data_IF_651206743382
#
_entry.id   IF_651206743382
#
_cell.length_a   1.000
_cell.length_b   1.000
_cell.length_c   1.000
_cell.angle_alpha   90.00
_cell.angle_beta   90.00
_cell.angle_gamma   90.00
#
_symmetry.space_group_name_H-M   'P 1'
#
loop_
_entity.id
_entity.type
_entity.pdbx_description
1 polymer ?
#
# COMPACT_ATOMS: atom_id res chain seq x y z
N UNK A 1 13.88 -8.40 31.36
CA UNK A 1 14.45 -7.64 30.20
C UNK A 1 13.24 -7.46 29.34
N UNK A 2 12.46 -6.73 29.37
CA UNK A 2 11.09 -6.72 28.81
C UNK A 2 12.44 -6.54 26.98
N UNK A 3 11.81 -7.40 26.42
CA UNK A 3 11.84 -7.28 24.90
C UNK A 3 11.18 -6.38 24.52
N UNK A 4 11.57 -5.12 24.19
CA UNK A 4 11.12 -4.06 23.68
C UNK A 4 10.96 -4.96 21.89
N UNK A 5 9.43 -5.58 21.85
CA UNK A 5 8.76 -5.47 20.34
C UNK A 5 8.92 -4.56 20.07
N UNK A 6 9.32 -4.27 18.82
CA UNK A 6 8.76 -2.85 17.54
C UNK A 6 7.56 -3.22 17.71
N UNK A 7 6.78 -2.65 18.27
CA UNK A 7 5.43 -2.86 18.15
C UNK A 7 4.98 -2.30 16.62
N UNK A 8 5.93 -1.73 15.85
CA UNK A 8 6.05 -1.02 14.22
C UNK A 8 5.86 -2.42 13.31
N UNK A 9 6.53 -3.44 13.83
CA UNK A 9 6.49 -4.91 12.70
C UNK A 9 5.87 -5.82 12.89
N UNK A 10 5.28 -5.90 14.48
CA UNK A 10 4.59 -7.29 14.53
C UNK A 10 3.16 -6.63 14.22
N UNK A 11 2.42 -7.29 13.38
CA UNK A 11 1.14 -7.04 13.35
C UNK A 11 0.16 -8.43 13.24
N UNK A 12 -1.60 -8.16 13.73
CA UNK A 12 -2.18 -9.32 14.28
C UNK A 12 -2.85 -9.70 12.78
N UNK A 13 -2.97 -8.62 11.43
CA UNK A 13 -3.65 -8.40 10.35
C UNK A 13 -2.93 -7.58 9.03
N UNK A 14 -2.11 -8.49 8.14
CA UNK A 14 -2.17 -8.25 6.86
C UNK A 14 -3.42 -8.09 5.80
N UNK A 15 -3.79 -6.66 5.56
CA UNK A 15 -4.53 -6.69 4.38
C UNK A 15 -4.12 -6.30 2.79
N UNK A 16 -4.45 -7.72 1.73
CA UNK A 16 -3.90 -7.19 0.82
C UNK A 16 -4.56 -7.08 -0.12
N UNK A 17 -4.87 -5.47 -0.77
CA UNK A 17 -6.02 -5.11 -1.40
C UNK A 17 -5.55 -5.02 -2.89
N UNK A 18 -6.47 -5.98 -3.68
CA UNK A 18 -6.41 -4.95 -5.05
C UNK A 18 -7.01 -3.63 -5.25
N UNK A 19 -6.30 -3.16 -6.25
CA UNK A 19 -6.69 -1.47 -6.18
C UNK A 19 -7.73 -1.58 -7.60
N UNK A 20 -7.28 -1.65 -9.08
CA UNK A 20 -8.35 -1.39 -9.79
C UNK A 20 -9.34 -2.12 -9.97
N UNK A 21 -10.82 -1.70 -10.41
CA UNK A 21 -12.41 -2.39 -9.85
C UNK A 21 -12.07 -3.20 -8.79
N UNK A 22 -11.61 -3.25 -7.79
CA UNK A 22 -12.06 -3.88 -6.16
C UNK A 22 -11.77 -2.69 -5.23
N UNK A 23 -10.61 -1.79 -5.18
CA UNK A 23 -10.87 -0.59 -4.26
C UNK A 23 -11.40 0.30 -5.12
N UNK A 24 -11.06 0.68 -6.30
CA UNK A 24 -10.94 1.76 -7.33
C UNK A 24 -11.88 1.59 -8.49
N UNK A 25 -13.07 1.54 -8.26
CA UNK A 25 -14.17 1.48 -9.65
C UNK A 25 -13.51 2.18 -10.92
N UNK A 26 -13.66 1.82 -12.07
CA UNK A 26 -13.36 2.23 -12.80
C UNK A 26 -14.31 3.22 -13.03
N UNK A 27 -15.69 3.31 -13.03
CA UNK A 27 -17.17 4.39 -13.50
C UNK A 27 -17.21 4.85 -12.03
N UNK A 28 -17.36 5.97 -12.09
CA UNK A 28 -17.33 7.02 -10.82
C UNK A 28 -18.91 7.30 -10.57
N UNK A 29 -19.80 6.53 -11.45
CA UNK A 29 -21.53 6.45 -10.99
C UNK A 29 -21.30 5.35 -9.88
N UNK A 30 -20.58 4.40 -9.53
CA UNK A 30 -20.58 3.21 -8.57
C UNK A 30 -19.39 3.51 -7.43
N UNK A 31 -19.20 4.21 -7.64
CA UNK A 31 -17.72 5.11 -6.36
C UNK A 31 -19.32 6.31 -5.28
N UNK A 32 -19.58 5.32 -4.23
CA UNK A 32 -19.58 6.12 -2.77
C UNK A 32 -18.61 6.62 -2.01
N UNK A 33 -19.13 7.95 -2.24
CA UNK A 33 -18.03 8.75 -1.44
C UNK A 33 -17.84 8.52 0.46
N UNK A 34 -18.98 7.95 0.66
CA UNK A 34 -19.77 7.59 2.07
C UNK A 34 -18.49 6.25 2.29
N UNK A 35 -18.69 5.18 1.15
CA UNK A 35 -18.56 4.23 1.99
C UNK A 35 -16.64 4.07 1.81
N UNK A 36 -16.50 5.37 0.75
CA UNK A 36 -15.19 5.43 0.66
C UNK A 36 -14.42 5.80 2.10
N UNK A 37 -14.98 7.02 2.93
CA UNK A 37 -14.68 7.57 4.01
C UNK A 37 -14.92 6.52 5.26
N UNK A 38 -16.02 6.21 5.42
CA UNK A 38 -16.37 4.51 6.23
C UNK A 38 -15.08 3.99 6.19
N UNK A 39 -14.78 3.25 5.08
CA UNK A 39 -13.99 2.20 4.91
C UNK A 39 -11.91 2.76 5.84
N UNK A 40 -11.89 4.21 4.86
CA UNK A 40 -10.65 4.85 5.76
C UNK A 40 -10.91 4.93 6.93
N UNK A 41 -11.64 5.56 7.95
CA UNK A 41 -11.84 5.63 9.50
C UNK A 41 -12.00 4.42 9.96
N UNK A 42 -12.36 3.04 9.29
CA UNK A 42 -12.41 1.72 10.11
C UNK A 42 -11.17 0.99 9.70
N UNK A 43 -10.31 1.34 8.45
CA UNK A 43 -8.69 0.74 8.51
C UNK A 43 -7.98 1.58 9.62
N UNK A 44 -7.99 3.12 9.29
CA UNK A 44 -7.17 3.66 10.32
C UNK A 44 -7.38 3.50 11.86
N UNK A 45 -8.48 3.38 12.19
CA UNK A 45 -8.95 2.95 13.21
C UNK A 45 -8.58 1.75 14.02
N UNK A 46 -8.55 0.90 12.87
CA UNK A 46 -7.74 -0.91 13.03
C UNK A 46 -6.46 -0.77 13.00
N UNK A 47 -6.13 0.12 11.80
CA UNK A 47 -4.28 0.27 11.92
C UNK A 47 -3.58 0.76 13.62
N UNK A 48 -4.32 1.53 14.09
CA UNK A 48 -3.93 2.28 15.16
C UNK A 48 -4.21 1.66 16.61
N UNK A 49 -5.52 0.92 16.40
CA UNK A 49 -5.52 0.17 17.38
C UNK A 49 -5.42 -1.40 18.03
N UNK A 50 -4.99 -1.98 16.58
CA UNK A 50 -4.86 -3.77 16.68
C UNK A 50 -3.91 -3.84 15.57
N UNK A 51 -3.02 -2.71 15.34
CA UNK A 51 -1.80 -2.81 14.49
C UNK A 51 -2.27 -3.47 12.97
N UNK A 52 -3.22 -3.09 12.51
CA UNK A 52 -3.93 -3.76 10.96
C UNK A 52 -2.55 -2.94 10.08
N UNK A 53 -2.46 -3.96 9.25
CA UNK A 53 -1.42 -3.37 7.92
C UNK A 53 -2.26 -3.53 6.80
N UNK A 54 -2.65 -2.30 6.23
CA UNK A 54 -3.76 -2.27 4.88
C UNK A 54 -2.72 -1.67 3.79
N UNK A 55 -2.74 -2.15 2.71
CA UNK A 55 -1.81 -1.68 1.76
C UNK A 55 -2.86 -2.56 0.18
N UNK A 56 -2.13 -1.59 -0.77
CA UNK A 56 -2.66 -1.75 -2.16
C UNK A 56 -1.46 -2.94 -2.90
N UNK A 57 -1.94 -3.62 -3.93
CA UNK A 57 -0.82 -4.84 -4.55
C UNK A 57 -1.61 -4.82 -6.15
N UNK A 58 -0.96 -3.75 -6.81
CA UNK A 58 -1.42 -3.53 -8.43
C UNK A 58 -0.55 -3.69 -9.35
N UNK A 59 -0.93 -3.74 -10.79
CA UNK A 59 -0.17 -4.05 -11.96
C UNK A 59 0.59 -2.56 -12.13
N UNK A 60 -0.15 -1.67 -11.72
CA UNK A 60 0.23 0.35 -11.99
C UNK A 60 1.08 0.90 -11.19
N UNK A 61 1.85 1.52 -11.60
CA UNK A 61 2.76 2.27 -10.64
C UNK A 61 2.15 2.88 -9.48
N UNK A 62 3.38 2.53 -8.33
CA UNK A 62 2.30 3.32 -6.80
C UNK A 62 2.42 4.77 -7.05
N UNK A 63 3.00 5.29 -7.64
CA UNK A 63 2.17 7.06 -7.96
C UNK A 63 1.40 6.92 -8.47
N UNK A 64 1.02 6.25 -9.33
CA UNK A 64 -1.28 6.52 -9.64
C UNK A 64 -1.52 5.96 -9.04
N UNK A 65 -1.18 4.92 -7.56
CA UNK A 65 -2.15 5.01 -6.31
C UNK A 65 -2.54 6.03 -5.71
N UNK A 66 -1.05 6.74 -5.60
CA UNK A 66 -1.12 7.93 -4.52
C UNK A 66 -1.94 9.04 -5.27
N UNK A 67 -1.74 9.53 -6.66
CA UNK A 67 -1.70 10.27 -7.07
C UNK A 67 -3.62 10.23 -6.98
N UNK A 68 -4.30 9.42 -7.06
CA UNK A 68 -5.96 8.84 -7.12
C UNK A 68 -6.25 8.78 -5.62
N UNK A 69 -5.57 8.37 -5.02
CA UNK A 69 -5.68 8.64 -3.49
C UNK A 69 -5.90 10.27 -2.74
N UNK A 70 -4.78 10.70 -3.15
CA UNK A 70 -4.95 12.17 -3.14
C UNK A 70 -6.48 12.82 -4.16
N UNK A 71 -6.38 12.73 -5.12
CA UNK A 71 -7.41 13.13 -6.03
C UNK A 71 -9.28 12.52 -5.45
N UNK A 72 -9.15 11.52 -4.72
CA UNK A 72 -10.06 11.13 -3.86
C UNK A 72 -10.68 12.07 -2.59
N UNK A 73 -9.71 12.27 -1.86
CA UNK A 73 -9.49 13.20 -0.90
C UNK A 73 -9.95 12.39 0.41
N UNK A 74 -8.91 11.12 0.23
CA UNK A 74 -9.38 9.98 1.03
C UNK A 74 -8.59 10.67 2.60
N UNK A 75 -8.83 10.28 3.32
CA UNK A 75 -8.19 9.98 4.96
C UNK A 75 -7.02 8.62 5.23
N UNK A 76 -7.55 7.82 4.03
CA UNK A 76 -6.93 6.07 3.68
C UNK A 76 -5.10 6.37 4.05
N UNK A 77 -5.02 5.61 4.88
CA UNK A 77 -3.43 6.27 4.95
C UNK A 77 -3.12 4.60 4.67
N UNK A 78 -2.23 4.12 3.48
CA UNK A 78 -2.38 2.65 3.54
C UNK A 78 -0.58 2.47 4.23
N UNK A 79 -0.11 1.21 5.08
CA UNK A 79 0.87 1.17 5.36
C UNK A 79 1.98 0.54 4.10
N UNK A 80 1.38 -0.17 2.90
CA UNK A 80 2.44 -0.01 1.79
C UNK A 80 1.65 -0.16 0.60
N UNK A 81 2.29 0.00 -0.34
CA UNK A 81 1.90 -0.27 -1.93
C UNK A 81 2.89 -1.14 -2.89
N UNK A 82 2.44 -2.27 -3.17
CA UNK A 82 2.70 -3.33 -4.01
C UNK A 82 2.61 -2.37 -5.53
N UNK A 83 3.60 -2.21 -6.46
CA UNK A 83 3.38 -1.82 -7.73
C UNK A 83 4.22 -2.35 -9.19
N UNK A 84 3.70 -1.97 -10.01
CA UNK A 84 4.95 -1.72 -11.27
C UNK A 84 5.03 -3.80 -11.70
N UNK A 85 4.00 -4.18 -11.98
CA UNK A 85 3.69 -6.01 -11.89
C UNK A 85 4.51 -6.80 -10.69
N UNK A 86 4.37 -6.07 -9.71
CA UNK A 86 5.19 -6.54 -8.19
C UNK A 86 6.59 -6.29 -7.97
N UNK A 87 7.26 -5.41 -8.69
CA UNK A 87 8.71 -5.34 -8.95
C UNK A 87 8.92 -4.01 -7.74
N UNK A 88 7.96 -3.19 -7.34
CA UNK A 88 8.22 -2.60 -6.89
C UNK A 88 7.22 -2.38 -5.65
N UNK A 89 7.85 -1.70 -4.32
CA UNK A 89 7.29 -2.04 -3.14
C UNK A 89 7.50 -0.33 -2.08
N UNK A 90 6.45 -0.14 -1.72
CA UNK A 90 6.90 1.36 -1.25
C UNK A 90 6.05 0.86 0.54
N UNK A 91 6.49 1.25 1.70
CA UNK A 91 6.16 1.11 2.99
C UNK A 91 6.56 2.60 3.58
N UNK A 92 5.07 2.12 4.47
CA UNK A 92 5.10 3.71 5.07
C UNK A 92 6.10 3.86 6.60
N UNK A 93 6.76 4.84 6.21
CA UNK A 93 7.99 4.89 7.46
C UNK A 93 7.50 5.52 8.87
N UNK A 94 8.27 5.65 10.13
CA UNK A 94 7.81 6.29 11.05
C UNK A 94 6.76 7.57 11.00
N UNK A 95 6.95 8.95 9.73
CA UNK A 95 6.29 9.48 9.51
C UNK A 95 4.97 9.20 8.88
N UNK A 96 4.73 7.76 8.39
CA UNK A 96 3.37 8.08 7.43
C UNK A 96 3.63 7.79 5.50
N UNK A 97 4.92 8.62 5.65
CA UNK A 97 5.46 8.72 4.18
C UNK A 97 5.90 7.15 3.63
N UNK A 98 5.53 7.15 2.16
CA UNK A 98 5.29 6.04 1.81
C UNK A 98 7.20 6.27 0.93
N UNK A 99 8.14 5.50 1.35
CA UNK A 99 9.31 5.10 0.93
C UNK A 99 9.77 3.96 0.37
N UNK A 100 10.58 3.57 -0.63
CA UNK A 100 10.88 2.70 -1.04
C UNK A 100 11.57 1.15 -0.42
N UNK A 101 10.89 0.09 -0.22
CA UNK A 101 11.70 -0.56 0.47
C UNK A 101 13.22 -1.53 -0.08
N UNK A 102 14.27 -0.85 -0.02
CA UNK A 102 15.38 -1.82 -0.85
C UNK A 102 15.39 -2.78 -0.72
N UNK A 103 15.17 -3.74 0.57
CA UNK A 103 15.53 -4.94 0.09
C UNK A 103 14.47 -6.11 -0.29
N UNK A 104 13.21 -5.52 -1.19
CA UNK A 104 12.28 -6.07 -1.82
C UNK A 104 13.00 -5.86 -3.10
N UNK A 105 13.45 -4.42 -3.61
CA UNK A 105 13.98 -4.18 -4.88
C UNK A 105 15.77 -5.46 -5.18
N UNK A 106 16.21 -5.71 -3.78
CA UNK A 106 17.42 -6.19 -4.03
C UNK A 106 17.44 -7.72 -4.61
N UNK A 107 15.74 -8.03 -3.89
CA UNK A 107 15.28 -9.78 -4.37
C UNK A 107 15.64 -9.80 -6.64
N UNK A 108 14.91 -8.96 -6.80
CA UNK A 108 14.97 -8.49 -8.05
C UNK A 108 16.94 -8.99 -8.79
N UNK A 109 16.91 -9.64 -9.82
CA UNK A 109 18.53 -10.11 -10.19
C UNK A 109 18.74 -8.76 -11.13
N UNK A 110 19.73 -7.79 -11.38
CA UNK A 110 19.62 -7.01 -12.92
C UNK A 110 19.38 -7.50 -13.89
N UNK A 111 18.42 -7.29 -14.77
CA UNK A 111 18.43 -8.05 -15.84
C UNK A 111 19.74 -8.16 -16.71
N UNK A 112 20.69 -9.73 -16.91
CA UNK A 112 21.93 -9.79 -17.56
C UNK A 112 21.47 -9.05 -19.44
N UNK A 113 22.66 -8.33 -19.47
CA UNK A 113 22.68 -7.56 -20.52
C UNK A 113 22.01 -8.30 -21.79
N UNK A 114 21.33 -7.86 -22.30
CA UNK A 114 20.36 -8.17 -23.39
C UNK A 114 21.54 -8.26 -24.20
N UNK A 115 22.37 -9.49 -25.02
CA UNK A 115 22.99 -9.05 -25.89
C UNK A 115 22.23 -9.58 -27.14
N UNK A 116 21.50 -8.66 -27.99
CA UNK A 116 21.28 -8.94 -29.66
C UNK A 116 22.44 -9.47 -30.17
N UNK A 117 21.83 -10.98 -30.72
CA UNK A 117 23.06 -11.34 -32.02
C UNK A 117 22.39 -11.12 -33.10
#
# INVERSE_FOLDING_TARGET
MTSLVDIRTATDWLVLCDFDETFFAHDPAVRSRRDLADLAALVNSLSASRGLRFGFITGSAPSTVIAVLGDLATSLQPAFIGGNLGTDLLVADASGALVPDLLWHARFRRPRSFRPG
#
